data_IF_850903894820
#
_entry.id   IF_850903894820
#
_cell.length_a   1.000
_cell.length_b   1.000
_cell.length_c   1.000
_cell.angle_alpha   90.00
_cell.angle_beta   90.00
_cell.angle_gamma   90.00
#
_symmetry.space_group_name_H-M   'P 1'
#
loop_
_entity.id
_entity.type
_entity.pdbx_description
1 polymer ?
#
# COMPACT_ATOMS: atom_id res chain seq x y z
N UNK A 1 -55.39 -1.34 3.83
CA UNK A 1 -54.04 -0.94 4.80
C UNK A 1 -53.29 -1.86 5.64
N UNK A 2 -53.39 -3.39 5.68
CA UNK A 2 -52.13 -4.44 6.29
C UNK A 2 -51.13 -4.35 5.26
N UNK A 3 -51.51 -4.14 4.03
CA UNK A 3 -50.18 -4.23 3.04
C UNK A 3 -49.06 -3.10 3.05
N UNK A 4 -49.25 -2.40 3.14
CA UNK A 4 -48.57 -0.74 4.04
C UNK A 4 -47.65 -1.06 4.89
N UNK A 5 -47.99 -1.21 5.71
CA UNK A 5 -47.37 -1.23 7.28
C UNK A 5 -45.94 -2.61 6.82
N UNK A 6 -46.61 -3.75 6.53
CA UNK A 6 -45.36 -4.65 6.25
C UNK A 6 -44.31 -3.72 5.44
N UNK A 7 -44.66 -3.19 4.35
CA UNK A 7 -43.89 -2.86 2.94
C UNK A 7 -42.73 -1.81 3.78
N UNK A 8 -43.67 -1.19 5.28
CA UNK A 8 -42.81 0.36 5.44
C UNK A 8 -41.96 -0.34 6.92
N UNK A 9 -42.11 -1.39 7.52
CA UNK A 9 -41.44 -2.24 8.21
C UNK A 9 -40.35 -3.26 7.34
N UNK A 10 -40.27 -3.66 6.78
CA UNK A 10 -39.22 -4.40 5.89
C UNK A 10 -38.30 -3.05 5.68
N UNK A 11 -38.56 -1.53 4.95
CA UNK A 11 -37.60 -0.68 4.57
C UNK A 11 -36.97 -0.54 5.54
N UNK A 12 -37.62 0.00 6.94
CA UNK A 12 -36.94 0.52 7.83
C UNK A 12 -35.78 -0.47 8.65
N UNK A 13 -35.66 -1.59 8.49
CA UNK A 13 -34.91 -2.84 8.62
C UNK A 13 -33.58 -3.03 7.99
N UNK A 14 -34.28 -2.74 6.67
CA UNK A 14 -33.26 -2.80 5.20
C UNK A 14 -32.14 -1.19 5.50
N UNK A 15 -33.23 -0.32 5.50
CA UNK A 15 -32.34 0.79 6.20
C UNK A 15 -31.07 0.44 7.37
N UNK A 16 -31.60 0.71 8.38
CA UNK A 16 -30.86 -0.13 9.59
C UNK A 16 -29.75 -0.77 9.22
N UNK A 17 -29.94 -1.93 8.35
CA UNK A 17 -28.86 -3.30 7.99
C UNK A 17 -27.85 -2.20 7.30
N UNK A 18 -28.20 -1.80 5.85
CA UNK A 18 -27.25 -0.92 4.88
C UNK A 18 -26.71 -0.08 5.48
N UNK A 19 -27.23 1.33 7.21
CA UNK A 19 -26.44 2.24 7.70
C UNK A 19 -24.95 1.50 8.34
N UNK A 20 -25.40 0.41 8.78
CA UNK A 20 -24.30 -0.42 9.75
C UNK A 20 -23.43 -0.97 8.22
N UNK A 21 -23.57 -1.73 7.81
CA UNK A 21 -22.84 -2.34 6.60
C UNK A 21 -22.23 -1.96 5.46
N UNK A 22 -22.56 -0.84 5.00
CA UNK A 22 -21.81 -0.03 4.63
C UNK A 22 -20.59 1.20 4.84
N UNK A 23 -20.29 1.16 5.81
CA UNK A 23 -19.36 1.56 6.50
C UNK A 23 -18.17 0.64 6.71
N UNK A 24 -18.59 -0.29 6.86
CA UNK A 24 -17.88 -1.31 7.42
C UNK A 24 -16.69 -2.43 5.83
N UNK A 25 -17.55 -2.77 4.91
CA UNK A 25 -17.54 -2.77 3.70
C UNK A 25 -16.71 -1.61 2.99
N UNK A 26 -16.59 -0.37 2.96
CA UNK A 26 -15.73 0.32 3.02
C UNK A 26 -14.27 0.44 3.32
N UNK A 27 -14.34 0.08 4.58
CA UNK A 27 -12.96 -0.15 5.07
C UNK A 27 -11.90 -1.50 4.62
N UNK A 28 -12.74 -2.73 4.39
CA UNK A 28 -12.50 -3.96 3.85
C UNK A 28 -12.06 -4.17 2.64
N UNK A 29 -12.31 -3.17 1.60
CA UNK A 29 -12.18 -2.34 0.73
C UNK A 29 -10.95 -1.76 0.47
N UNK A 30 -10.59 -0.53 1.33
CA UNK A 30 -9.35 0.29 1.53
C UNK A 30 -8.51 -0.92 1.93
N UNK A 31 -8.17 -1.58 2.85
CA UNK A 31 -7.47 -2.68 3.31
C UNK A 31 -7.00 -3.69 2.32
N UNK A 32 -7.47 -4.04 1.31
CA UNK A 32 -7.23 -4.99 0.23
C UNK A 32 -7.15 -4.18 -1.03
N UNK A 33 -7.15 -3.00 -0.79
CA UNK A 33 -6.37 -2.21 -2.04
C UNK A 33 -5.02 -2.06 -1.59
N UNK A 34 -5.37 -1.64 -0.32
CA UNK A 34 -3.93 -1.36 0.42
C UNK A 34 -2.73 -2.72 0.67
N UNK A 35 -3.40 -3.81 0.46
CA UNK A 35 -2.66 -4.78 0.36
C UNK A 35 -2.73 -5.10 -0.99
N UNK A 36 -2.88 -4.71 -2.08
CA UNK A 36 -2.17 -4.86 -3.28
C UNK A 36 -0.76 -3.96 -3.60
N UNK A 37 -0.89 -2.84 -2.94
CA UNK A 37 -0.01 -1.68 -3.12
C UNK A 37 1.32 -2.65 -1.73
N UNK A 38 1.23 -3.38 -0.91
CA UNK A 38 1.97 -4.26 -0.19
C UNK A 38 2.59 -5.57 -1.29
N UNK A 39 2.08 -5.82 -1.90
CA UNK A 39 2.65 -6.45 -2.89
C UNK A 39 3.41 -6.39 -4.11
N UNK A 40 2.89 -5.46 -4.37
CA UNK A 40 3.41 -4.58 -5.38
C UNK A 40 4.99 -3.93 -5.12
N UNK A 41 5.26 -3.52 -3.64
CA UNK A 41 6.44 -3.84 -2.76
C UNK A 41 6.89 -4.40 -2.78
N UNK A 42 6.50 -5.86 -2.47
CA UNK A 42 7.80 -6.87 -2.44
C UNK A 42 8.01 -7.58 -3.96
N UNK A 43 7.53 -7.01 -4.95
CA UNK A 43 7.92 -7.55 -6.53
C UNK A 43 9.13 -6.46 -6.43
N UNK A 44 8.85 -5.09 -6.57
CA UNK A 44 9.92 -3.94 -6.65
C UNK A 44 11.20 -4.55 -5.31
N UNK A 45 10.69 -5.21 -4.19
CA UNK A 45 11.79 -5.40 -3.53
C UNK A 45 12.91 -6.44 -3.97
N UNK A 46 12.16 -7.59 -4.66
CA UNK A 46 12.61 -8.53 -4.77
C UNK A 46 13.64 -7.72 -6.29
N UNK A 47 12.90 -7.46 -7.48
CA UNK A 47 13.90 -6.71 -8.60
C UNK A 47 14.78 -5.82 -7.93
N UNK A 48 14.53 -5.02 -6.95
CA UNK A 48 15.76 -4.06 -6.27
C UNK A 48 16.73 -5.28 -5.63
N UNK A 49 16.84 -5.82 -4.99
CA UNK A 49 17.65 -7.42 -5.07
C UNK A 49 18.35 -8.07 -5.81
N UNK A 50 17.49 -8.50 -7.07
CA UNK A 50 18.53 -8.88 -7.95
C UNK A 50 19.34 -8.15 -8.59
N UNK A 51 18.22 -6.60 -9.35
CA UNK A 51 19.65 -5.57 -9.41
C UNK A 51 20.99 -5.18 -8.74
N UNK A 52 21.18 -5.35 -7.60
CA UNK A 52 22.15 -5.46 -6.68
C UNK A 52 22.88 -6.14 -6.48
N UNK A 53 22.37 -7.81 -6.35
CA UNK A 53 23.26 -9.09 -6.89
C UNK A 53 23.80 -8.95 -8.26
N UNK A 54 23.24 -8.30 -9.18
CA UNK A 54 23.78 -8.04 -10.64
C UNK A 54 24.89 -7.19 -10.43
N UNK A 55 24.64 -6.08 -9.92
CA UNK A 55 25.37 -4.85 -10.08
C UNK A 55 26.61 -4.46 -8.91
N UNK A 56 26.31 -5.10 -7.73
CA UNK A 56 26.92 -4.51 -6.34
C UNK A 56 26.25 -3.41 -6.16
N UNK A 57 25.21 -2.79 -6.59
CA UNK A 57 24.64 -1.59 -5.68
C UNK A 57 23.46 -1.78 -5.92
N UNK A 58 22.57 -1.01 -4.89
CA UNK A 58 21.23 -0.59 -5.40
C UNK A 58 21.20 0.46 -6.66
N UNK A 59 20.08 0.67 -7.17
CA UNK A 59 19.55 1.51 -8.05
C UNK A 59 19.70 2.82 -7.62
N UNK A 60 20.30 3.73 -8.19
CA UNK A 60 20.08 5.19 -8.08
C UNK A 60 19.04 5.94 -7.55
N UNK A 61 18.81 6.67 -7.04
CA UNK A 61 17.27 7.49 -7.04
C UNK A 61 16.51 7.83 -8.43
N UNK A 62 17.06 8.36 -9.37
CA UNK A 62 16.94 8.95 -10.68
C UNK A 62 16.38 7.67 -11.39
N UNK A 63 16.79 5.94 -11.07
CA UNK A 63 16.49 5.29 -11.91
C UNK A 63 15.22 5.11 -11.99
N UNK A 64 14.50 4.90 -12.91
CA UNK A 64 13.00 4.48 -13.21
C UNK A 64 12.85 3.25 -12.85
N UNK A 65 11.77 3.63 -11.90
CA UNK A 65 11.33 1.80 -10.88
C UNK A 65 10.29 1.02 -11.90
N UNK A 66 10.02 1.95 -12.90
CA UNK A 66 9.33 1.11 -14.56
C UNK A 66 10.04 -0.26 -14.60
N UNK A 67 11.34 0.17 -15.25
CA UNK A 67 12.44 -0.44 -15.77
C UNK A 67 13.14 -1.60 -14.67
N UNK A 68 12.92 -1.55 -13.56
CA UNK A 68 12.54 -2.43 -12.72
C UNK A 68 11.50 -3.33 -12.69
N UNK A 69 10.19 -3.38 -12.62
CA UNK A 69 9.25 -3.41 -12.39
C UNK A 69 7.92 -2.84 -12.82
N UNK A 70 7.41 -3.73 -13.47
CA UNK A 70 5.86 -3.17 -14.00
C UNK A 70 4.67 -3.00 -12.73
N UNK A 71 4.57 -1.93 -12.36
CA UNK A 71 3.87 -2.12 -11.16
C UNK A 71 2.22 -0.80 -10.97
N UNK A 72 1.60 -1.71 -10.32
CA UNK A 72 0.13 -0.55 -11.14
C UNK A 72 0.02 0.78 -10.70
N UNK A 73 -0.25 1.58 -11.09
CA UNK A 73 -0.58 3.25 -11.15
C UNK A 73 -1.58 3.54 -10.47
N UNK A 74 -2.68 2.84 -10.51
CA UNK A 74 -3.90 2.98 -9.91
C UNK A 74 -4.47 3.35 -8.88
N UNK A 75 -3.47 3.20 -7.68
CA UNK A 75 -3.95 3.86 -6.21
C UNK A 75 -3.14 4.97 -5.60
N UNK A 76 -1.95 5.04 -6.94
CA UNK A 76 -1.45 5.98 -6.53
C UNK A 76 0.21 6.09 -7.27
N UNK A 77 1.91 6.64 -6.65
CA UNK A 77 2.74 6.62 -7.65
C UNK A 77 4.07 6.00 -6.71
N UNK A 78 4.63 4.82 -7.14
CA UNK A 78 5.69 4.75 -6.85
C UNK A 78 7.10 5.95 -6.84
N UNK A 79 8.01 6.16 -5.71
CA UNK A 79 8.94 7.16 -5.62
C UNK A 79 10.06 6.04 -5.18
N UNK A 80 11.51 6.49 -5.89
CA UNK A 80 12.57 6.04 -4.89
C UNK A 80 12.99 7.36 -4.21
N UNK A 81 13.13 7.55 -2.72
CA UNK A 81 13.71 8.16 -2.29
C UNK A 81 15.40 8.10 -1.95
N UNK A 82 16.11 9.40 -1.62
CA UNK A 82 17.57 9.56 -1.69
C UNK A 82 17.92 8.03 -0.97
N UNK A 83 18.84 7.62 -1.93
CA UNK A 83 20.07 6.62 -1.22
C UNK A 83 20.97 7.30 -0.24
N UNK A 84 20.95 6.29 1.26
CA UNK A 84 21.99 6.78 1.92
C UNK A 84 23.47 5.97 2.06
N UNK A 85 23.67 4.86 1.40
CA UNK A 85 24.69 4.10 1.26
C UNK A 85 24.43 2.58 -0.10
N UNK A 86 25.21 2.71 -0.84
CA UNK A 86 24.88 1.59 -2.09
C UNK A 86 24.35 0.10 -1.82
N UNK A 87 24.48 -0.16 -0.04
CA UNK A 87 23.88 -1.01 0.43
C UNK A 87 22.21 -1.10 0.76
N UNK A 88 21.63 0.51 0.48
CA UNK A 88 20.41 1.07 1.82
C UNK A 88 19.74 1.74 0.33
N UNK A 89 18.63 1.16 0.11
CA UNK A 89 17.38 2.01 -0.84
C UNK A 89 16.55 1.86 -0.09
N UNK A 90 15.49 3.15 -0.59
CA UNK A 90 13.68 3.78 0.72
C UNK A 90 12.77 3.87 -0.88
N UNK A 91 12.32 2.81 -0.93
CA UNK A 91 11.07 3.09 -2.03
C UNK A 91 9.60 3.44 -0.96
N UNK A 92 9.65 4.40 -1.61
CA UNK A 92 7.70 5.26 -1.16
C UNK A 92 6.82 5.47 -1.89
N UNK A 93 5.70 4.64 -1.30
CA UNK A 93 4.43 5.37 -2.46
C UNK A 93 3.70 6.09 -1.76
N UNK A 94 3.37 6.91 -2.47
CA UNK A 94 1.97 7.67 -2.44
C UNK A 94 0.96 7.36 -3.02
N UNK A 95 -0.30 7.70 -2.03
CA UNK A 95 -2.13 6.99 -2.31
C UNK A 95 -2.26 8.24 -2.99
N UNK A 96 -2.91 8.18 -4.01
CA UNK A 96 -3.94 8.79 -4.83
C UNK A 96 -5.32 9.00 -3.74
N UNK A 97 -6.44 9.89 -4.37
CA UNK A 97 -7.37 9.94 -4.07
C UNK A 97 -8.45 8.81 -4.31
N UNK A 98 -7.81 7.68 -5.28
CA UNK A 98 -9.41 6.84 -5.66
C UNK A 98 -9.42 5.88 -4.44
N UNK A 99 -8.61 5.53 -3.55
CA UNK A 99 -8.90 4.43 -2.25
C UNK A 99 -9.85 5.08 -1.33
N UNK A 100 -10.00 6.30 -1.00
CA UNK A 100 -10.54 7.23 0.14
C UNK A 100 -9.56 8.41 -0.08
N UNK A 101 -10.32 9.63 0.03
CA UNK A 101 -10.32 10.93 -0.04
C UNK A 101 -9.09 11.28 1.55
N UNK A 102 -9.24 10.35 2.57
CA UNK A 102 -8.72 10.33 3.59
C UNK A 102 -6.44 9.41 3.16
N UNK A 103 -6.75 9.08 2.08
CA UNK A 103 -5.49 8.22 2.17
C UNK A 103 -4.78 9.20 1.34
N UNK A 104 -5.57 10.17 0.68
CA UNK A 104 -4.61 11.32 -0.49
C UNK A 104 -3.26 11.81 0.21
N UNK A 105 -2.53 11.50 -0.28
CA UNK A 105 -1.16 11.80 0.18
C UNK A 105 -0.90 11.15 1.49
N UNK A 106 -1.26 9.97 1.64
CA UNK A 106 -0.60 9.31 2.66
C UNK A 106 0.73 8.40 2.24
N UNK A 107 1.82 8.24 3.13
CA UNK A 107 2.51 7.37 2.21
C UNK A 107 3.40 6.04 2.86
N UNK A 108 3.62 5.01 2.05
CA UNK A 108 4.28 4.40 2.48
C UNK A 108 5.01 3.48 2.43
N UNK A 109 6.18 4.20 3.39
CA UNK A 109 7.72 3.66 3.07
C UNK A 109 8.45 2.37 3.26
N UNK A 110 8.93 1.64 2.48
CA UNK A 110 9.87 0.61 3.08
C UNK A 110 11.23 0.46 2.84
N UNK A 111 12.26 0.24 3.20
CA UNK A 111 13.59 0.39 3.13
C UNK A 111 14.13 -1.07 3.19
N UNK A 112 15.12 -1.26 2.17
CA UNK A 112 15.67 -2.29 2.17
C UNK A 112 17.30 -2.27 2.13
N UNK A 113 18.05 -3.27 3.20
CA UNK A 113 19.18 -3.03 3.60
C UNK A 113 20.15 -4.18 2.98
N UNK A 114 20.95 -3.87 2.31
CA UNK A 114 21.92 -5.31 2.48
C UNK A 114 23.17 -5.47 3.54
N UNK A 115 23.04 -6.69 4.19
CA UNK A 115 24.07 -7.02 5.01
C UNK A 115 24.69 -8.37 4.60
N UNK A 116 25.97 -8.55 4.44
CA UNK A 116 26.94 -9.33 3.83
C UNK A 116 27.16 -10.39 4.68
N UNK A 117 26.57 -10.41 6.26
CA UNK A 117 26.74 -11.28 6.77
C UNK A 117 24.84 -12.16 7.27
N UNK A 118 23.93 -11.42 6.94
CA UNK A 118 22.29 -11.76 7.08
C UNK A 118 21.89 -11.92 5.81
N UNK A 119 22.50 -11.06 4.78
CA UNK A 119 21.80 -11.18 3.40
C UNK A 119 20.18 -9.69 3.11
N UNK A 120 19.60 -10.05 2.61
CA UNK A 120 18.78 -8.89 2.28
C UNK A 120 17.88 -8.55 3.71
N UNK A 121 17.46 -7.35 4.10
CA UNK A 121 16.34 -7.05 5.32
C UNK A 121 15.53 -6.08 4.77
N UNK A 122 14.18 -6.46 4.55
CA UNK A 122 13.10 -5.64 4.34
C UNK A 122 12.54 -5.09 5.64
N UNK A 123 11.86 -3.59 5.60
CA UNK A 123 11.78 -3.00 6.67
C UNK A 123 10.43 -2.01 6.55
N UNK A 124 9.58 -1.67 6.83
CA UNK A 124 8.41 -0.62 6.92
C UNK A 124 8.90 0.37 7.65
N UNK A 125 8.87 1.32 7.18
CA UNK A 125 9.46 2.82 7.93
C UNK A 125 8.40 3.53 8.71
N UNK A 126 8.48 3.57 10.15
CA UNK A 126 7.83 4.30 11.11
C UNK A 126 7.48 5.71 10.65
N UNK A 127 8.18 6.29 9.15
CA UNK A 127 8.18 7.46 8.68
C UNK A 127 6.54 7.67 7.88
N UNK A 128 6.33 6.49 7.20
CA UNK A 128 4.54 6.03 7.06
C UNK A 128 3.76 6.75 7.47
N UNK A 129 3.06 7.64 6.87
CA UNK A 129 1.64 8.11 7.46
C UNK A 129 0.47 7.42 6.93
N UNK A 130 0.30 6.43 6.77
CA UNK A 130 -0.36 5.36 6.47
C UNK A 130 -1.15 4.79 7.99
N UNK A 131 -2.26 5.34 8.08
CA UNK A 131 -3.12 5.20 9.23
C UNK A 131 -2.43 3.63 9.95
N UNK A 132 -2.70 3.64 11.47
CA UNK A 132 -1.72 1.91 12.19
C UNK A 132 -2.76 0.84 11.77
N UNK A 133 -4.12 0.97 11.72
CA UNK A 133 -4.42 -0.49 11.90
C UNK A 133 -4.70 -1.12 9.81
N UNK A 134 -4.19 0.11 8.91
CA UNK A 134 -3.95 -0.51 7.28
C UNK A 134 -2.21 -0.55 7.32
N UNK A 135 -1.33 -0.49 8.22
CA UNK A 135 0.06 -0.65 8.26
C UNK A 135 0.10 -2.20 8.11
N UNK A 136 0.85 -2.83 7.17
CA UNK A 136 1.77 -4.42 7.74
C UNK A 136 2.23 -4.62 8.94
N UNK A 137 1.70 -5.63 9.34
CA UNK A 137 1.92 -6.05 10.75
C UNK A 137 3.51 -6.14 10.71
N UNK A 138 4.37 -5.65 11.12
CA UNK A 138 6.07 -5.90 11.17
C UNK A 138 5.77 -7.44 11.81
#
# INVERSE_FOLDING_TARGET
MKSALILIGVIAVTVIQAAIAIPADMDDTVRAKVSEVTTGFEALAQSACEYHAATGQFPAQDFPIRDLVALSQSYGTFSCLARASKDDITYRFTFNNVISSSLNGCTLDMKITYNPSEGYVKRWLSTSTLPEGLRPRN
#
